data_IF_947523924062
#
_entry.id   IF_947523924062
#
_cell.length_a   1.000
_cell.length_b   1.000
_cell.length_c   1.000
_cell.angle_alpha   90.00
_cell.angle_beta   90.00
_cell.angle_gamma   90.00
#
_symmetry.space_group_name_H-M   'P 1'
#
loop_
_entity.id
_entity.type
_entity.pdbx_description
1 polymer ?
#
# COMPACT_ATOMS: atom_id res chain seq x y z
N UNK A 1 15.73 -7.33 -8.26
CA UNK A 1 15.05 -7.07 -6.85
C UNK A 1 14.10 -7.94 -7.22
N UNK A 2 13.92 -9.23 -5.98
CA UNK A 2 13.03 -10.60 -6.06
C UNK A 2 11.75 -9.95 -5.84
N UNK A 3 10.87 -10.10 -6.94
CA UNK A 3 9.30 -9.81 -6.93
C UNK A 3 8.59 -10.51 -5.43
N UNK A 4 8.80 -11.57 -5.28
CA UNK A 4 8.56 -12.58 -3.44
C UNK A 4 8.67 -11.92 -2.81
N UNK A 5 10.09 -11.23 -2.69
CA UNK A 5 10.62 -9.94 -1.76
C UNK A 5 9.92 -9.06 -1.30
N UNK A 6 9.36 -8.25 -2.11
CA UNK A 6 8.66 -6.88 -2.63
C UNK A 6 7.10 -7.14 -1.93
N UNK A 7 6.97 -8.48 -1.82
CA UNK A 7 5.57 -8.82 -1.81
C UNK A 7 5.45 -8.92 -0.20
N UNK A 8 6.24 -9.69 0.20
CA UNK A 8 6.08 -10.07 1.76
C UNK A 8 6.54 -9.10 2.66
N UNK A 9 7.60 -8.20 2.21
CA UNK A 9 8.11 -6.91 2.78
C UNK A 9 6.73 -6.01 2.74
N UNK A 10 6.51 -5.60 1.38
CA UNK A 10 4.90 -4.70 1.61
C UNK A 10 4.11 -5.35 2.88
N UNK A 11 3.79 -6.84 2.73
CA UNK A 11 2.49 -7.33 3.78
C UNK A 11 2.79 -7.46 5.26
N UNK A 12 4.53 -7.31 5.59
CA UNK A 12 4.82 -7.29 6.55
C UNK A 12 4.79 -6.21 7.40
N UNK A 13 5.53 -5.17 6.46
CA UNK A 13 5.01 -3.68 6.67
C UNK A 13 3.97 -2.92 6.64
N UNK A 14 2.81 -2.95 5.73
CA UNK A 14 1.86 -2.77 5.80
C UNK A 14 0.79 -2.63 7.17
N UNK A 15 0.66 -3.40 7.84
CA UNK A 15 0.08 -2.93 8.68
C UNK A 15 0.35 -1.72 9.54
N UNK A 16 1.82 -1.89 10.08
CA UNK A 16 2.19 -1.39 11.01
C UNK A 16 2.39 0.97 10.20
N UNK A 17 2.54 0.70 9.12
CA UNK A 17 2.32 2.12 8.10
C UNK A 17 0.49 2.32 8.08
N UNK A 18 0.29 1.28 7.80
CA UNK A 18 -1.27 1.69 7.57
C UNK A 18 -2.10 2.17 8.51
N UNK A 19 -2.15 1.39 9.77
CA UNK A 19 -3.14 1.85 10.95
C UNK A 19 -2.39 3.72 11.24
N UNK A 20 -1.22 3.68 11.23
CA UNK A 20 -0.94 5.50 11.53
C UNK A 20 -1.22 6.91 10.35
N UNK A 21 -1.23 5.80 9.20
CA UNK A 21 -2.01 6.68 7.84
C UNK A 21 -3.37 6.79 7.65
N UNK A 22 -4.20 5.42 8.41
CA UNK A 22 -5.58 5.96 8.40
C UNK A 22 -6.44 6.94 9.27
N UNK A 23 -5.48 6.53 10.50
CA UNK A 23 -5.97 7.93 11.45
C UNK A 23 -5.24 9.09 11.23
N UNK A 24 -4.34 9.29 10.21
CA UNK A 24 -4.54 11.23 9.77
C UNK A 24 -5.23 11.06 8.51
N UNK A 25 -5.35 10.14 7.89
CA UNK A 25 -6.18 10.62 6.88
C UNK A 25 -8.18 10.75 7.80
N UNK A 26 -7.95 9.75 8.09
CA UNK A 26 -10.10 10.09 9.04
C UNK A 26 -9.94 11.49 10.37
N UNK A 27 -8.93 11.94 10.75
CA UNK A 27 -8.76 13.07 11.44
C UNK A 27 -8.55 14.28 10.41
N UNK A 28 -7.86 14.45 9.39
CA UNK A 28 -7.79 15.35 8.32
C UNK A 28 -8.89 15.57 7.73
N UNK A 29 -9.85 14.70 7.08
CA UNK A 29 -10.51 14.70 6.61
C UNK A 29 -11.97 15.31 7.55
N UNK A 30 -12.20 14.63 8.62
CA UNK A 30 -13.00 14.59 9.71
C UNK A 30 -12.92 16.07 9.98
N UNK A 31 -11.48 17.30 10.34
CA UNK A 31 -11.33 18.25 10.50
C UNK A 31 -11.91 19.02 9.61
N UNK A 32 -11.56 18.68 8.11
CA UNK A 32 -12.04 19.56 7.44
C UNK A 32 -13.61 19.62 7.07
N UNK A 33 -14.22 18.50 7.40
CA UNK A 33 -15.81 18.47 7.50
C UNK A 33 -16.34 19.45 8.23
N UNK A 34 -15.50 19.09 9.55
CA UNK A 34 -16.65 19.93 11.01
C UNK A 34 -16.20 20.99 10.31
N UNK A 35 -14.86 21.54 10.26
CA UNK A 35 -14.91 23.10 9.60
C UNK A 35 -16.09 23.93 8.74
N UNK A 36 -15.81 23.07 7.68
CA UNK A 36 -16.36 23.55 6.79
C UNK A 36 -17.84 23.14 6.38
N UNK A 37 -18.29 22.42 6.69
CA UNK A 37 -19.78 22.00 6.39
C UNK A 37 -20.65 22.13 7.56
N UNK A 38 -19.88 21.58 9.02
CA UNK A 38 -20.57 21.71 10.04
C UNK A 38 -19.89 23.27 10.80
N UNK A 39 -19.68 24.35 10.36
CA UNK A 39 -19.23 25.26 11.27
C UNK A 39 -18.57 25.05 12.30
N UNK A 40 -18.00 24.45 12.64
CA UNK A 40 -17.34 23.89 13.73
C UNK A 40 -16.05 25.15 13.98
N UNK A 41 -15.93 25.39 15.55
CA UNK A 41 -14.72 26.13 15.50
C UNK A 41 -13.86 25.56 16.01
N UNK A 42 -12.75 25.83 15.79
CA UNK A 42 -11.60 25.44 15.65
C UNK A 42 -11.27 25.02 17.00
N UNK A 43 -11.43 25.18 18.51
CA UNK A 43 -11.26 24.61 19.37
C UNK A 43 -11.87 23.69 19.64
N UNK A 44 -12.94 23.54 18.90
CA UNK A 44 -14.15 21.89 19.38
C UNK A 44 -13.51 21.44 18.11
N UNK A 45 -12.63 21.28 17.34
CA UNK A 45 -12.11 20.08 16.39
C UNK A 45 -10.71 20.08 16.42
N UNK A 46 -9.96 21.00 17.76
CA UNK A 46 -8.76 21.29 17.29
C UNK A 46 -7.87 19.78 18.30
N UNK A 47 -8.18 19.05 18.83
CA UNK A 47 -7.87 17.73 19.60
C UNK A 47 -7.76 16.66 18.33
N UNK A 48 -8.91 16.68 17.17
CA UNK A 48 -8.40 16.41 16.00
C UNK A 48 -6.93 16.42 15.29
N UNK A 49 -6.36 17.67 15.56
CA UNK A 49 -5.04 17.95 14.82
C UNK A 49 -4.38 17.10 15.83
N UNK A 50 -4.38 17.06 16.98
CA UNK A 50 -3.24 16.86 18.21
C UNK A 50 -3.09 15.24 17.86
N UNK A 51 -4.40 14.34 17.13
CA UNK A 51 -4.14 13.15 16.87
C UNK A 51 -3.94 12.70 15.73
N UNK A 52 -4.05 13.79 14.56
CA UNK A 52 -3.51 14.24 12.67
C UNK A 52 -1.71 14.01 13.13
N UNK A 53 -1.46 14.80 13.78
CA UNK A 53 -0.21 14.72 13.69
C UNK A 53 0.77 14.24 15.12
N UNK A 54 0.12 13.54 15.64
CA UNK A 54 0.46 12.44 16.82
C UNK A 54 1.02 13.36 17.81
N UNK A 55 1.09 14.20 18.19
CA UNK A 55 1.47 15.51 19.12
C UNK A 55 1.17 14.87 20.53
N UNK A 56 0.46 13.76 21.23
CA UNK A 56 0.05 13.27 22.24
C UNK A 56 1.00 12.35 22.49
N UNK A 57 2.30 12.05 21.65
CA UNK A 57 3.65 10.80 21.57
C UNK A 57 4.77 12.12 22.07
N UNK A 58 4.40 12.96 22.18
CA UNK A 58 5.53 14.30 22.71
C UNK A 58 5.94 14.33 21.60
N UNK A 59 7.00 16.02 21.67
CA UNK A 59 8.13 16.24 21.13
C UNK A 59 8.47 15.90 20.05
N UNK A 60 9.50 14.96 20.75
CA UNK A 60 10.31 14.16 19.86
C UNK A 60 9.60 12.93 19.12
N UNK A 61 9.10 12.35 19.30
CA UNK A 61 8.15 11.21 17.96
C UNK A 61 7.18 11.85 17.32
N UNK A 62 7.04 13.04 17.90
CA UNK A 62 5.79 13.93 16.75
C UNK A 62 6.65 13.91 14.96
N UNK A 63 7.63 14.30 14.99
CA UNK A 63 8.37 14.36 13.50
C UNK A 63 8.74 13.04 13.10
N UNK A 64 8.85 11.80 13.72
CA UNK A 64 8.65 10.15 13.46
C UNK A 64 7.72 9.75 13.38
N UNK A 65 6.33 10.08 13.61
CA UNK A 65 5.10 10.13 13.62
C UNK A 65 4.67 10.42 11.92
N UNK A 66 4.99 11.90 11.45
CA UNK A 66 4.75 12.79 10.53
C UNK A 66 5.29 11.90 9.10
N UNK A 67 6.87 11.56 9.53
CA UNK A 67 8.06 11.01 8.98
C UNK A 67 7.52 9.51 8.49
N UNK A 68 7.01 8.45 9.17
CA UNK A 68 6.55 6.84 9.27
C UNK A 68 4.64 7.34 8.02
N UNK A 69 4.37 8.65 8.35
CA UNK A 69 3.37 8.38 7.53
C UNK A 69 3.03 8.67 6.16
N UNK A 70 4.11 9.86 5.97
CA UNK A 70 4.81 10.24 4.43
C UNK A 70 5.75 9.43 3.65
N UNK A 71 6.63 8.73 4.66
CA UNK A 71 7.55 7.66 3.66
C UNK A 71 6.18 6.40 3.44
N UNK A 72 5.77 5.89 4.60
CA UNK A 72 4.94 4.80 4.48
C UNK A 72 3.51 5.16 3.34
N UNK A 73 3.29 6.09 3.48
CA UNK A 73 2.74 6.24 2.38
C UNK A 73 2.84 5.84 1.06
N UNK A 74 4.13 6.39 0.65
CA UNK A 74 4.82 6.70 -0.50
C UNK A 74 5.26 5.11 -0.79
N UNK A 75 5.64 4.36 0.18
CA UNK A 75 5.82 2.96 0.01
C UNK A 75 4.50 1.86 -0.40
N UNK A 76 3.45 2.06 0.60
CA UNK A 76 2.24 1.53 0.13
C UNK A 76 1.41 1.82 -1.00
N UNK A 77 1.78 3.27 -1.61
CA UNK A 77 1.16 3.58 -3.05
C UNK A 77 2.36 2.71 -4.44
N UNK A 78 3.50 2.81 -3.97
CA UNK A 78 4.84 2.55 -5.13
C UNK A 78 4.60 0.72 -5.48
N UNK A 79 4.48 0.10 -3.86
CA UNK A 79 4.89 -1.03 -3.66
C UNK A 79 3.49 -1.30 -4.31
N UNK A 80 2.33 -1.24 -3.91
CA UNK A 80 0.61 -1.32 -4.01
C UNK A 80 0.64 -1.04 -5.42
N UNK A 81 0.86 -0.11 -6.21
CA UNK A 81 0.78 -0.06 -7.79
C UNK A 81 1.28 -0.88 -8.54
N UNK A 82 2.62 -1.44 -7.86
CA UNK A 82 3.96 -2.20 -8.71
C UNK A 82 2.99 -3.93 -8.77
N UNK A 83 2.43 -4.14 -7.84
CA UNK A 83 2.40 -5.52 -7.23
C UNK A 83 0.29 -5.64 -8.38
N UNK A 84 0.17 -4.85 -8.00
CA UNK A 84 -0.86 -4.38 -8.65
C UNK A 84 -1.58 -4.38 -10.47
N UNK A 85 -0.20 -3.64 -10.94
CA UNK A 85 -0.18 -4.09 -12.44
C UNK A 85 0.61 -5.09 -12.60
N UNK A 86 1.47 -6.16 -11.88
CA UNK A 86 1.73 -7.17 -12.20
C UNK A 86 0.86 -8.12 -12.30
N UNK A 87 -0.15 -7.94 -11.41
CA UNK A 87 -1.31 -9.33 -11.39
C UNK A 87 -1.99 -8.97 -12.52
N UNK A 88 -2.27 -7.95 -13.15
CA UNK A 88 -2.97 -7.72 -14.85
C UNK A 88 -1.99 -7.83 -15.87
N UNK A 89 -0.98 -8.10 -15.77
CA UNK A 89 -0.31 -8.72 -17.01
C UNK A 89 -0.89 -10.02 -17.77
N UNK A 90 -1.54 -10.35 -18.41
CA UNK A 90 -2.51 -11.36 -19.05
C UNK A 90 -1.16 -12.76 -19.03
N UNK A 91 -1.24 -13.91 -18.84
CA UNK A 91 -0.14 -14.75 -18.66
C UNK A 91 -0.19 -15.07 -20.23
N UNK A 92 0.81 -14.19 -21.14
CA UNK A 92 1.47 -15.01 -22.35
C UNK A 92 2.07 -16.06 -22.51
N UNK A 93 1.71 -17.17 -23.17
CA UNK A 93 1.88 -18.51 -23.40
C UNK A 93 2.18 -19.42 -22.21
N UNK A 94 1.09 -20.17 -21.85
CA UNK A 94 1.16 -21.60 -20.94
C UNK A 94 0.93 -22.67 -22.45
N UNK A 95 0.51 -22.36 -23.33
CA UNK A 95 0.20 -23.50 -24.65
C UNK A 95 1.30 -24.02 -25.42
N UNK A 96 2.56 -24.04 -24.89
CA UNK A 96 3.05 -24.43 -26.14
C UNK A 96 4.25 -25.48 -25.67
N UNK A 97 3.07 -26.60 -25.00
CA UNK A 97 3.87 -27.95 -25.08
C UNK A 97 4.35 -28.13 -26.48
N UNK A 98 5.66 -28.26 -26.81
CA UNK A 98 6.03 -28.95 -27.82
C UNK A 98 5.62 -30.31 -28.14
N UNK A 99 4.47 -31.11 -28.91
CA UNK A 99 3.92 -32.44 -28.62
C UNK A 99 5.20 -32.54 -29.95
N UNK A 100 6.06 -33.65 -28.62
CA UNK A 100 6.84 -34.29 -29.73
C UNK A 100 6.29 -35.36 -30.33
N UNK A 101 6.25 -35.33 -31.86
CA UNK A 101 6.17 -35.89 -32.99
C UNK A 101 6.29 -37.48 -32.53
N UNK A 102 5.57 -38.27 -32.77
CA UNK A 102 5.90 -39.77 -32.27
C UNK A 102 6.44 -40.01 -33.59
N UNK A 103 7.81 -40.62 -33.68
CA UNK A 103 8.85 -40.90 -34.53
C UNK A 103 8.10 -42.42 -34.97
N UNK A 104 7.53 -42.39 -36.56
CA UNK A 104 6.94 -43.84 -37.20
C UNK A 104 8.05 -44.43 -37.23
N UNK A 105 7.83 -45.72 -36.49
CA UNK A 105 8.94 -46.66 -36.79
C UNK A 105 8.71 -46.85 -38.38
N UNK A 106 9.86 -47.09 -38.88
CA UNK A 106 10.52 -47.74 -40.03
C UNK A 106 10.26 -49.57 -40.03
N UNK A 107 9.24 -49.81 -40.34
CA UNK A 107 8.86 -51.25 -40.16
C UNK A 107 9.70 -51.52 -41.47
N UNK A 108 10.37 -51.90 -41.90
CA UNK A 108 10.85 -52.45 -43.53
C UNK A 108 10.52 -53.81 -43.77
N UNK A 109 10.40 -53.76 -45.11
CA UNK A 109 10.32 -54.81 -45.87
C UNK A 109 11.52 -54.61 -46.93
#
# INVERSE_FOLDING_TARGET
>A
MNRKLLRSLHRTIAPFVMLPLVITILTGVTYRLGKSWFGLTRDQVHWLMVIHEGEYLGKFLEPFYVLLNGLGALFMLTTGISIWVSTWKPRANANQTPVSEPQTPTVGE
#
